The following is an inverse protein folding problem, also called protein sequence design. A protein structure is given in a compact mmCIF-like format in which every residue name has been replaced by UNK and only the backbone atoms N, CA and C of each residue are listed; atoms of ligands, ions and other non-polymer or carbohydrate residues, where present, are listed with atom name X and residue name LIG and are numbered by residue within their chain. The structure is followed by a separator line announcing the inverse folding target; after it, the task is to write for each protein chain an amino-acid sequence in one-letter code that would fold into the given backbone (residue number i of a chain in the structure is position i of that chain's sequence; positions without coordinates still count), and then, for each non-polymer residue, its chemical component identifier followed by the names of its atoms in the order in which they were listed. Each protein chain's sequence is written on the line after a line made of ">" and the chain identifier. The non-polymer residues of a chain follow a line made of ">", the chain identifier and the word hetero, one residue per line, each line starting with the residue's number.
data_IF_000559133378
#
_entry.id   IF_000559133378
#
_cell.length_a   1.000
_cell.length_b   1.000
_cell.length_c   1.000
_cell.angle_alpha   90.00
_cell.angle_beta   90.00
_cell.angle_gamma   90.00
#
_symmetry.space_group_name_H-M   'P 1'
#
loop_
_entity.id
_entity.type
_entity.pdbx_description
1 polymer ?
#
# COMPACT_ATOMS: atom_id res chain seq x y z
N UNK A 1 67.98 -17.82 21.55
CA UNK A 1 68.31 -18.24 20.24
C UNK A 1 67.17 -19.59 20.54
N UNK A 2 65.82 -18.73 20.23
CA UNK A 2 64.64 -19.35 20.77
C UNK A 2 63.61 -18.32 19.91
N UNK A 3 62.41 -18.94 19.16
CA UNK A 3 61.26 -18.40 18.85
C UNK A 3 61.36 -17.95 17.13
N UNK A 4 61.90 -18.65 16.50
CA UNK A 4 61.87 -18.55 14.98
C UNK A 4 61.50 -20.32 14.92
N UNK A 5 61.94 -21.18 15.30
CA UNK A 5 61.23 -22.65 15.15
C UNK A 5 60.22 -23.32 16.03
N UNK A 6 59.63 -22.80 16.24
CA UNK A 6 58.40 -23.00 17.09
C UNK A 6 57.54 -22.60 15.58
N UNK A 7 57.54 -21.65 15.07
CA UNK A 7 55.90 -21.08 14.13
C UNK A 7 56.26 -21.45 12.96
N UNK A 8 57.58 -22.39 13.00
CA UNK A 8 57.14 -23.48 11.70
C UNK A 8 57.43 -24.68 11.42
N UNK A 9 57.23 -25.34 12.75
CA UNK A 9 56.03 -26.66 12.73
C UNK A 9 54.83 -26.31 13.03
N UNK A 10 54.28 -25.57 13.28
CA UNK A 10 52.61 -25.17 13.22
C UNK A 10 52.17 -25.02 12.02
N UNK A 11 53.03 -23.79 10.97
CA UNK A 11 53.03 -24.06 9.74
C UNK A 11 52.56 -25.17 8.69
N UNK A 12 53.13 -26.74 9.25
CA UNK A 12 53.62 -27.70 8.30
C UNK A 12 52.21 -28.69 8.80
N UNK A 13 52.20 -28.79 10.00
CA UNK A 13 50.28 -29.58 10.21
C UNK A 13 49.21 -28.83 9.73
N UNK A 14 49.70 -27.53 9.14
CA UNK A 14 48.14 -27.16 8.07
C UNK A 14 48.47 -27.77 6.85
N UNK A 15 49.43 -28.16 6.42
CA UNK A 15 49.18 -28.96 5.37
C UNK A 15 48.91 -30.15 4.61
N UNK A 16 48.78 -31.24 5.61
CA UNK A 16 48.65 -32.99 5.88
C UNK A 16 48.01 -33.53 5.91
N UNK A 17 46.60 -33.15 6.05
CA UNK A 17 45.46 -33.70 6.40
C UNK A 17 44.68 -33.97 5.39
N UNK A 18 44.68 -35.05 4.48
CA UNK A 18 43.57 -35.88 3.34
C UNK A 18 42.96 -35.12 2.44
N UNK A 19 43.69 -35.27 1.25
CA UNK A 19 42.90 -36.00 0.23
C UNK A 19 42.00 -37.29 0.36
N UNK A 20 40.81 -37.10 0.34
CA UNK A 20 40.08 -38.61 -0.37
C UNK A 20 38.43 -38.27 -0.56
N UNK A 21 37.66 -38.93 -1.49
CA UNK A 21 36.59 -38.07 -2.31
C UNK A 21 35.73 -38.82 -1.76
N UNK A 22 34.20 -37.61 -1.67
CA UNK A 22 32.83 -38.09 -1.31
C UNK A 22 31.98 -36.70 -2.16
N UNK A 23 32.12 -37.52 -3.19
CA UNK A 23 30.99 -37.42 -4.55
C UNK A 23 29.68 -37.59 -3.65
N UNK A 24 29.54 -36.42 -3.37
CA UNK A 24 27.36 -36.05 -2.90
C UNK A 24 26.69 -35.16 -4.01
N UNK A 25 26.12 -35.52 -4.43
CA UNK A 25 25.17 -35.07 -5.91
C UNK A 25 24.71 -33.17 -5.47
N UNK A 26 25.32 -32.25 -6.09
CA UNK A 26 25.09 -31.48 -6.23
C UNK A 26 23.85 -31.53 -6.93
N UNK A 27 22.62 -31.39 -5.99
CA UNK A 27 21.32 -31.32 -7.00
C UNK A 27 20.99 -29.82 -7.30
N UNK A 28 21.45 -29.37 -8.43
CA UNK A 28 21.40 -28.46 -9.21
C UNK A 28 20.00 -28.06 -9.01
N UNK A 29 19.69 -27.35 -8.01
CA UNK A 29 18.80 -26.79 -7.74
C UNK A 29 18.49 -25.64 -8.91
N UNK A 30 17.95 -26.02 -9.85
CA UNK A 30 17.08 -24.65 -10.66
C UNK A 30 16.47 -24.08 -10.06
N UNK A 31 16.94 -22.77 -9.85
CA UNK A 31 16.23 -21.42 -9.38
C UNK A 31 15.84 -20.92 -10.56
N UNK A 32 14.36 -21.55 -10.55
CA UNK A 32 12.89 -21.32 -11.57
C UNK A 32 13.15 -19.90 -10.93
N UNK A 33 13.52 -18.22 -12.03
CA UNK A 33 12.89 -17.31 -11.33
C UNK A 33 11.70 -17.22 -11.52
N UNK A 34 10.85 -17.79 -9.65
CA UNK A 34 9.32 -17.41 -9.53
C UNK A 34 9.42 -15.65 -9.74
N UNK A 35 8.71 -15.66 -10.50
CA UNK A 35 8.06 -14.28 -10.90
C UNK A 35 7.36 -13.66 -9.67
N UNK A 36 8.15 -13.98 -8.26
CA UNK A 36 7.15 -13.13 -7.01
C UNK A 36 7.00 -11.49 -7.42
N UNK A 37 5.83 -11.46 -8.40
CA UNK A 37 5.52 -9.75 -8.78
C UNK A 37 5.50 -9.31 -6.72
N UNK A 38 6.90 -8.47 -6.95
CA UNK A 38 7.06 -7.94 -5.63
C UNK A 38 5.63 -7.15 -5.90
N UNK A 39 4.97 -6.92 -4.98
CA UNK A 39 4.09 -5.54 -5.15
C UNK A 39 4.45 -4.46 -4.78
N UNK A 40 4.41 -3.24 -5.52
CA UNK A 40 5.64 -2.31 -5.72
C UNK A 40 4.61 -2.50 -4.52
N UNK A 41 5.20 -1.23 -3.39
CA UNK A 41 4.84 -0.50 -2.11
C UNK A 41 3.90 0.85 -2.94
N UNK A 42 2.89 0.61 -2.58
CA UNK A 42 2.11 1.69 -3.12
C UNK A 42 2.95 3.23 -2.61
N UNK A 43 2.74 4.16 -3.53
CA UNK A 43 3.33 5.57 -3.65
C UNK A 43 2.25 6.06 -1.95
N UNK A 44 1.17 5.92 -2.03
CA UNK A 44 0.07 6.56 -1.17
C UNK A 44 -0.78 5.51 -0.37
N UNK A 45 -0.59 5.66 0.63
CA UNK A 45 -1.50 4.96 1.25
C UNK A 45 -2.65 5.52 2.33
N UNK A 46 -4.15 5.47 1.61
CA UNK A 46 -4.79 6.13 2.17
C UNK A 46 -6.04 5.59 3.19
N UNK A 47 -6.57 5.59 4.42
CA UNK A 47 -7.50 4.81 5.25
C UNK A 47 -8.84 5.58 5.66
N UNK A 48 -10.09 5.00 5.20
CA UNK A 48 -11.02 5.49 5.01
C UNK A 48 -11.72 5.74 6.08
N UNK A 49 -11.36 6.93 7.11
CA UNK A 49 -12.09 6.78 8.41
C UNK A 49 -13.41 7.16 9.43
N UNK A 50 -13.97 7.71 8.51
CA UNK A 50 -14.96 7.77 8.11
C UNK A 50 -16.09 7.60 6.83
N UNK A 51 -17.19 7.07 6.49
CA UNK A 51 -18.12 7.48 5.49
C UNK A 51 -19.67 7.60 5.72
N UNK A 52 -20.18 8.40 4.86
CA UNK A 52 -21.92 9.05 4.93
C UNK A 52 -22.26 8.33 3.63
N UNK A 53 -22.48 7.20 3.66
CA UNK A 53 -23.59 6.36 2.46
C UNK A 53 -24.90 6.63 2.37
N UNK A 54 -25.76 6.70 1.44
CA UNK A 54 -26.64 6.25 1.21
C UNK A 54 -27.17 5.50 -0.09
N UNK A 55 -28.26 4.81 -0.22
CA UNK A 55 -29.04 3.89 -1.45
C UNK A 55 -29.57 4.53 -2.03
N UNK A 56 -29.68 4.67 -3.17
CA UNK A 56 -30.78 6.07 -4.34
C UNK A 56 -30.86 5.11 -5.53
N UNK A 57 -32.68 5.55 -6.29
CA UNK A 57 -33.19 5.22 -7.31
C UNK A 57 -33.32 3.19 -7.35
N UNK A 58 -34.80 3.83 -7.60
CA UNK A 58 -35.73 2.42 -7.38
C UNK A 58 -34.75 1.12 -8.46
N UNK A 59 -35.49 1.74 -9.92
CA UNK A 59 -34.99 0.91 -11.29
C UNK A 59 -33.67 1.09 -11.46
N UNK A 60 -32.25 1.55 -11.14
CA UNK A 60 -31.20 1.77 -11.40
C UNK A 60 -30.77 2.58 -10.04
N UNK A 61 -30.38 1.39 -9.16
CA UNK A 61 -29.92 1.76 -7.75
C UNK A 61 -28.97 2.04 -7.92
N UNK A 62 -28.30 3.35 -6.80
CA UNK A 62 -26.89 3.57 -7.25
C UNK A 62 -26.57 3.36 -5.37
N UNK A 63 -25.53 4.07 -5.05
CA UNK A 63 -24.26 3.78 -3.82
C UNK A 63 -23.53 5.27 -3.88
N UNK A 64 -24.10 6.55 -2.88
CA UNK A 64 -23.61 7.57 -3.27
C UNK A 64 -23.03 7.78 -1.89
N UNK A 65 -21.70 7.93 -1.66
CA UNK A 65 -21.07 8.26 -0.19
C UNK A 65 -20.18 9.56 -0.34
N UNK A 66 -19.81 9.65 1.06
CA UNK A 66 -18.57 10.81 1.21
C UNK A 66 -18.24 10.22 1.94
N UNK A 67 -16.88 10.49 2.08
CA UNK A 67 -15.92 9.89 2.72
C UNK A 67 -14.63 10.50 3.44
N UNK A 68 -14.20 10.65 4.65
CA UNK A 68 -13.04 11.61 5.20
C UNK A 68 -11.66 9.89 5.56
N UNK A 69 -11.12 10.46 4.54
CA UNK A 69 -9.56 9.89 4.54
C UNK A 69 -8.40 10.29 5.17
N UNK A 70 -7.51 9.58 5.79
CA UNK A 70 -6.46 9.62 6.73
C UNK A 70 -5.03 8.68 5.52
N UNK A 71 -3.93 9.53 5.51
CA UNK A 71 -2.99 8.47 5.18
C UNK A 71 -1.40 9.35 5.09
N UNK A 72 -0.83 8.22 4.68
CA UNK A 72 0.68 9.07 4.15
C UNK A 72 1.09 8.52 2.54
N UNK A 73 2.23 9.42 2.10
CA UNK A 73 2.52 9.21 0.94
C UNK A 73 4.30 9.50 0.96
N UNK A 74 4.33 8.77 0.24
CA UNK A 74 6.24 8.55 0.49
C UNK A 74 6.70 9.82 -0.20
N UNK A 75 7.75 9.98 0.77
CA UNK A 75 9.31 11.34 0.06
C UNK A 75 9.54 11.21 -1.48
N UNK A 76 9.11 12.08 -2.07
CA UNK A 76 9.15 12.43 -3.19
C UNK A 76 8.32 11.97 -4.70
N UNK A 77 7.18 11.26 -4.26
CA UNK A 77 6.18 11.69 -4.70
C UNK A 77 5.22 12.83 -5.22
N UNK A 78 4.40 13.02 -6.04
CA UNK A 78 3.82 14.14 -6.66
C UNK A 78 2.69 14.61 -5.28
N UNK A 79 2.37 13.78 -4.17
CA UNK A 79 1.58 13.82 -2.84
C UNK A 79 2.83 14.06 -2.28
N UNK A 80 4.02 14.33 -1.78
CA UNK A 80 4.75 14.76 -0.98
C UNK A 80 6.25 15.09 -1.65
N UNK A 81 5.97 16.09 -2.20
CA UNK A 81 7.24 17.21 -2.94
C UNK A 81 8.38 16.83 -2.18
N UNK A 82 8.91 16.14 -0.93
CA UNK A 82 10.44 16.36 -0.18
C UNK A 82 11.14 15.46 -0.80
N UNK A 83 12.50 15.71 -0.47
CA UNK A 83 13.41 14.97 -0.66
C UNK A 83 13.39 13.44 -0.70
N UNK A 84 13.52 12.51 -2.00
CA UNK A 84 13.77 11.16 -1.36
C UNK A 84 14.72 10.44 -0.10
N UNK A 85 13.90 9.68 0.51
CA UNK A 85 14.56 9.40 2.50
C UNK A 85 14.18 10.19 3.51
N UNK A 86 13.09 11.59 3.03
CA UNK A 86 12.86 12.35 4.06
C UNK A 86 11.60 11.22 4.74
N UNK A 87 11.07 11.42 5.71
CA UNK A 87 9.68 11.17 6.50
C UNK A 87 8.63 11.47 5.54
N UNK A 88 7.52 10.49 5.26
CA UNK A 88 6.50 10.38 4.24
C UNK A 88 5.45 12.02 4.88
N UNK A 89 4.94 12.30 4.08
CA UNK A 89 3.98 13.49 4.58
C UNK A 89 2.29 12.54 4.57
N UNK A 90 1.85 13.30 5.66
CA UNK A 90 0.20 13.32 6.32
C UNK A 90 -0.18 13.58 4.84
N UNK A 91 -1.80 12.88 4.29
CA UNK A 91 -2.38 13.06 3.90
C UNK A 91 -3.75 13.08 4.31
N UNK A 92 -4.73 14.69 4.05
CA UNK A 92 -5.81 14.63 4.54
C UNK A 92 -6.96 14.80 3.98
N UNK A 93 -7.80 13.74 3.17
CA UNK A 93 -8.46 14.00 2.19
C UNK A 93 -10.32 13.57 2.53
N UNK A 94 -11.28 14.39 2.01
CA UNK A 94 -12.35 14.46 1.37
C UNK A 94 -13.09 13.98 -0.07
N UNK A 95 -13.81 12.79 0.09
CA UNK A 95 -14.09 12.52 -1.36
C UNK A 95 -15.05 11.52 -1.20
N UNK A 96 -15.99 11.65 -2.75
CA UNK A 96 -17.15 11.21 -2.99
C UNK A 96 -17.35 10.50 -4.06
N UNK A 97 -18.20 9.63 -4.11
CA UNK A 97 -18.47 8.68 -5.21
C UNK A 97 -20.31 8.87 -5.55
N UNK A 98 -20.63 8.02 -6.57
CA UNK A 98 -21.54 7.79 -7.22
C UNK A 98 -21.46 6.31 -8.22
N UNK A 99 -21.54 5.33 -7.52
CA UNK A 99 -21.46 3.69 -7.49
C UNK A 99 -22.63 3.08 -8.29
N UNK A 100 -22.94 2.73 -9.29
CA UNK A 100 -24.12 1.28 -10.10
C UNK A 100 -23.89 0.49 -8.96
N UNK A 101 -25.14 0.48 -8.67
CA UNK A 101 -25.15 -0.79 -7.58
C UNK A 101 -25.48 -2.41 -8.92
N UNK A 102 -25.66 -2.14 -10.24
CA UNK A 102 -26.04 -3.00 -11.06
C UNK A 102 -24.70 -3.16 -11.71
N UNK A 103 -23.47 -2.81 -12.14
CA UNK A 103 -22.51 -2.80 -12.69
C UNK A 103 -21.25 -2.86 -11.78
N UNK A 104 -21.60 -2.02 -10.58
CA UNK A 104 -19.89 -1.61 -9.72
C UNK A 104 -19.48 -0.97 -10.48
N UNK A 105 -19.55 0.14 -11.65
CA UNK A 105 -19.14 1.51 -12.14
C UNK A 105 -19.73 2.50 -11.68
N UNK A 106 -18.72 3.92 -11.67
CA UNK A 106 -18.89 5.03 -11.02
C UNK A 106 -17.87 5.82 -11.39
N UNK A 107 -18.24 7.21 -10.69
CA UNK A 107 -17.35 8.38 -10.67
C UNK A 107 -17.09 8.59 -9.17
N UNK A 108 -15.92 9.21 -9.52
CA UNK A 108 -15.38 9.35 -8.08
C UNK A 108 -14.40 10.99 -7.99
N UNK A 109 -14.61 11.73 -6.70
CA UNK A 109 -13.82 13.16 -6.90
C UNK A 109 -13.75 13.99 -5.41
N UNK A 110 -12.76 14.50 -5.56
CA UNK A 110 -12.66 15.33 -3.95
C UNK A 110 -11.67 16.61 -3.63
N UNK A 111 -10.87 16.42 -2.62
CA UNK A 111 -10.47 17.11 -2.25
C UNK A 111 -9.60 16.58 -1.32
N UNK A 112 -8.12 16.92 -1.48
CA UNK A 112 -6.94 16.67 -0.20
C UNK A 112 -6.19 17.74 -0.07
N UNK A 113 -5.24 17.73 1.21
CA UNK A 113 -4.37 18.36 2.32
C UNK A 113 -3.45 17.77 2.09
N UNK A 114 -1.68 18.33 2.39
CA UNK A 114 -0.95 17.50 2.07
C UNK A 114 -0.13 18.31 3.82
N UNK A 115 0.01 17.67 5.09
CA UNK A 115 0.66 18.06 6.31
C UNK A 115 1.88 17.55 6.43
N UNK A 116 2.51 18.20 6.81
CA UNK A 116 3.73 17.34 7.78
C UNK A 116 3.85 17.88 9.02
N UNK A 117 4.77 17.38 10.35
CA UNK A 117 4.48 17.93 11.52
C UNK A 117 5.45 19.19 11.88
N UNK A 118 4.49 20.00 12.41
CA UNK A 118 4.40 21.14 13.08
C UNK A 118 5.30 21.57 14.17
N UNK A 119 4.91 21.96 15.03
CA UNK A 119 5.95 22.56 16.28
C UNK A 119 5.36 21.85 17.53
N UNK A 120 4.26 20.92 17.54
CA UNK A 120 4.08 19.61 18.73
C UNK A 120 4.66 17.85 17.99
N UNK A 121 5.52 17.71 18.21
CA UNK A 121 5.99 16.80 17.83
C UNK A 121 5.40 15.12 18.08
N UNK A 122 4.53 15.49 19.20
CA UNK A 122 3.69 14.28 19.85
C UNK A 122 2.36 14.80 19.77
N UNK A 123 1.63 15.85 18.59
CA UNK A 123 0.39 15.78 17.78
C UNK A 123 0.20 15.26 16.30
N UNK A 124 -0.74 15.35 16.08
CA UNK A 124 -0.97 15.04 14.54
C UNK A 124 -0.32 16.24 13.76
N UNK A 125 0.42 15.36 12.51
CA UNK A 125 0.69 16.49 11.21
C UNK A 125 -0.38 17.23 11.48
N UNK A 126 -0.36 18.82 11.08
CA UNK A 126 -0.86 19.74 10.94
C UNK A 126 -0.06 20.73 10.14
N UNK A 127 0.48 21.04 9.80
CA UNK A 127 1.56 22.33 8.78
C UNK A 127 1.31 21.74 7.74
N UNK A 128 0.35 22.72 6.91
CA UNK A 128 -0.15 22.52 5.37
C UNK A 128 1.17 22.83 4.35
N UNK A 129 1.48 21.66 3.88
CA UNK A 129 2.59 22.46 2.66
C UNK A 129 2.04 22.38 0.77
N UNK A 130 1.12 21.23 0.88
CA UNK A 130 -0.35 21.39 -0.21
C UNK A 130 -1.28 21.32 -0.02
N UNK A 131 -2.02 21.77 -1.38
CA UNK A 131 -3.88 21.25 -1.23
C UNK A 131 -3.96 21.32 -2.80
N UNK A 132 -4.90 20.20 -2.99
CA UNK A 132 -5.46 20.04 -4.24
C UNK A 132 -6.46 19.30 -4.53
N UNK A 133 -7.28 18.57 -5.73
CA UNK A 133 -8.42 18.26 -5.90
C UNK A 133 -8.54 17.06 -6.70
N UNK A 134 -8.85 15.93 -6.66
CA UNK A 134 -8.83 14.51 -7.67
C UNK A 134 -9.94 14.34 -8.21
N UNK A 135 -9.69 13.71 -9.33
CA UNK A 135 -11.18 12.99 -9.57
C UNK A 135 -10.83 11.84 -10.42
N UNK A 136 -12.16 11.30 -11.02
CA UNK A 136 -11.78 10.18 -11.53
C UNK A 136 -13.02 9.01 -11.86
N UNK A 137 -13.05 7.71 -12.78
CA UNK A 137 -13.43 6.71 -12.60
C UNK A 137 -13.07 5.31 -11.99
N UNK A 138 -14.33 5.20 -11.09
CA UNK A 138 -13.78 3.44 -10.26
C UNK A 138 -14.61 2.40 -11.10
N UNK A 139 -14.07 1.09 -10.73
CA UNK A 139 -14.53 0.20 -10.56
C UNK A 139 -14.49 -0.87 -9.45
N UNK A 140 -15.87 -0.76 -9.09
CA UNK A 140 -16.12 -2.37 -7.88
C UNK A 140 -16.97 -3.01 -8.61
N UNK A 141 -16.58 -3.53 -9.70
CA UNK A 141 -17.65 -4.70 -10.11
C UNK A 141 -16.80 -6.03 -9.44
N UNK A 142 -15.56 -6.27 -9.14
CA UNK A 142 -15.47 -7.35 -8.54
C UNK A 142 -15.96 -7.15 -7.57
N UNK A 143 -16.52 -5.91 -5.88
CA UNK A 143 -17.11 -6.59 -4.99
C UNK A 143 -18.59 -6.46 -4.96
N UNK A 144 -19.02 -5.66 -5.98
CA UNK A 144 -20.71 -5.75 -6.43
C UNK A 144 -21.18 -7.00 -7.07
N UNK A 145 -20.58 -7.47 -8.12
CA UNK A 145 -21.16 -8.49 -9.05
C UNK A 145 -20.17 -9.97 -8.72
N UNK A 146 -19.56 -10.03 -7.64
CA UNK A 146 -18.78 -10.95 -7.75
C UNK A 146 -18.65 -11.56 -6.35
N UNK A 147 -18.65 -10.56 -5.33
CA UNK A 147 -18.49 -10.06 -3.99
C UNK A 147 -16.99 -10.62 -3.56
N UNK A 148 -15.73 -10.01 -4.76
CA UNK A 148 -14.84 -10.12 -4.14
C UNK A 148 -14.29 -8.31 -3.35
N UNK A 149 -13.89 -8.50 -2.50
CA UNK A 149 -13.38 -7.33 -1.59
C UNK A 149 -12.62 -6.18 -2.04
N UNK A 150 -12.65 -6.16 -3.16
CA UNK A 150 -12.12 -5.09 -4.28
C UNK A 150 -12.58 -3.78 -5.15
N UNK A 151 -12.09 -2.89 -4.98
CA UNK A 151 -12.39 -1.57 -5.98
C UNK A 151 -11.06 -1.26 -6.90
N UNK A 152 -11.03 -0.61 -7.93
CA UNK A 152 -9.77 0.15 -8.82
C UNK A 152 -10.19 1.40 -9.17
N UNK A 153 -9.18 2.38 -9.08
CA UNK A 153 -9.74 4.21 -9.93
C UNK A 153 -8.66 4.09 -10.51
N UNK A 154 -9.11 4.83 -12.23
CA UNK A 154 -8.13 4.97 -13.03
C UNK A 154 -8.49 6.91 -12.95
N UNK A 155 -7.70 8.00 -12.14
CA UNK A 155 -8.00 9.07 -11.37
C UNK A 155 -6.70 9.98 -12.17
N UNK A 156 -7.00 11.50 -11.65
CA UNK A 156 -6.05 12.48 -11.84
C UNK A 156 -6.40 13.29 -10.53
N UNK A 157 -5.19 14.01 -10.41
CA UNK A 157 -5.20 15.20 -9.67
C UNK A 157 -4.67 16.48 -9.88
N UNK A 158 -4.93 17.22 -9.21
CA UNK A 158 -4.39 19.19 -9.78
C UNK A 158 -4.06 19.51 -8.74
N UNK A 159 -3.20 19.96 -7.89
CA UNK A 159 -2.16 20.59 -7.11
C UNK A 159 -2.88 22.13 -7.12
N UNK A 160 -3.17 22.87 -6.30
CA UNK A 160 -3.37 23.95 -5.92
C UNK A 160 -2.31 24.85 -6.14
N UNK A 161 -2.68 25.83 -6.95
CA UNK A 161 -1.33 26.94 -7.08
C UNK A 161 -0.58 26.61 -8.44
N UNK A 162 -1.13 25.88 -9.49
CA UNK A 162 -0.67 25.12 -10.44
C UNK A 162 0.24 24.56 -10.63
N UNK A 163 0.55 23.16 -11.21
CA UNK A 163 1.21 21.93 -11.04
C UNK A 163 0.96 21.16 -12.09
N UNK A 164 0.28 20.84 -13.08
CA UNK A 164 0.23 20.20 -14.06
C UNK A 164 -1.14 19.19 -13.74
N UNK A 165 -1.43 18.47 -14.28
CA UNK A 165 -2.25 17.65 -14.26
C UNK A 165 -1.72 16.03 -14.02
N UNK A 166 -1.90 15.73 -12.66
CA UNK A 166 -1.07 13.80 -12.53
C UNK A 166 -1.70 13.08 -12.64
N UNK A 167 -1.77 11.83 -13.44
CA UNK A 167 -2.52 11.06 -13.37
C UNK A 167 -2.37 9.81 -12.39
N UNK A 168 -2.94 9.12 -12.02
CA UNK A 168 -2.73 8.33 -10.65
C UNK A 168 -3.87 6.98 -10.69
N UNK A 169 -3.62 5.80 -10.58
CA UNK A 169 -4.24 4.30 -10.13
C UNK A 169 -4.39 4.24 -9.05
N UNK A 170 -5.50 3.73 -8.67
CA UNK A 170 -5.53 3.00 -7.01
C UNK A 170 -6.31 1.85 -7.24
N UNK A 171 -6.33 1.33 -5.92
CA UNK A 171 -7.00 0.16 -5.25
C UNK A 171 -7.67 0.40 -4.28
N UNK A 172 -8.62 -0.08 -3.84
CA UNK A 172 -9.76 -0.16 -2.59
C UNK A 172 -9.28 -1.66 -2.34
N UNK A 173 -9.09 -1.95 -0.80
CA UNK A 173 -9.36 -3.00 -0.50
C UNK A 173 -10.66 -3.00 0.57
N UNK A 174 -11.56 -3.74 0.68
CA UNK A 174 -12.73 -3.73 1.69
C UNK A 174 -12.05 -4.59 2.46
N UNK A 175 -12.34 -4.22 3.41
CA UNK A 175 -12.06 -5.23 4.90
C UNK A 175 -13.06 -6.27 5.14
N UNK A 176 -12.65 -7.95 5.16
CA UNK A 176 -13.71 -8.64 5.12
C UNK A 176 -13.26 -9.92 6.41
N UNK A 177 -14.42 -10.69 6.78
CA UNK A 177 -13.78 -12.12 7.46
C UNK A 177 -14.08 -13.22 6.86
N UNK A 178 -13.36 -13.88 7.83
CA UNK A 178 -13.82 -15.66 7.10
C UNK A 178 -13.96 -16.57 8.50
N UNK A 179 -14.93 -16.83 8.48
CA UNK A 179 -15.23 -17.03 9.79
C UNK A 179 -15.20 -16.46 11.31
N UNK A 180 -14.12 -17.09 11.98
CA UNK A 180 -13.53 -16.64 13.45
C UNK A 180 -12.17 -15.62 13.12
N UNK A 181 -12.45 -15.38 12.43
CA UNK A 181 -10.32 -14.35 11.52
C UNK A 181 -10.72 -13.12 12.10
N UNK A 182 -9.13 -12.24 12.38
CA UNK A 182 -9.40 -10.57 12.19
C UNK A 182 -9.79 -10.10 11.18
N UNK A 183 -10.59 -9.38 11.02
CA UNK A 183 -10.45 -8.38 9.57
C UNK A 183 -9.17 -8.53 9.10
N UNK A 184 -9.19 -8.93 7.92
CA UNK A 184 -8.19 -9.08 6.55
C UNK A 184 -8.87 -8.45 5.51
N UNK A 185 -7.64 -7.94 4.65
CA UNK A 185 -7.47 -7.67 3.47
C UNK A 185 -7.09 -8.20 2.59
N UNK A 186 -7.93 -8.68 1.17
CA UNK A 186 -7.57 -8.93 0.23
C UNK A 186 -6.32 -8.14 -0.64
N UNK A 187 -5.21 -8.67 -0.62
CA UNK A 187 -4.06 -8.36 -1.54
C UNK A 187 -3.52 -9.05 -2.87
N UNK A 188 -4.37 -10.26 -3.09
CA UNK A 188 -4.18 -10.89 -4.13
C UNK A 188 -5.32 -11.58 -4.45
N UNK A 189 -6.30 -11.33 -5.16
CA UNK A 189 -7.22 -12.58 -6.02
C UNK A 189 -6.80 -13.48 -6.72
N UNK A 190 -6.01 -13.41 -7.39
CA UNK A 190 -5.13 -15.11 -7.89
C UNK A 190 -5.24 -15.75 -6.89
N UNK A 191 -4.08 -15.46 -6.39
CA UNK A 191 -3.19 -16.26 -5.15
C UNK A 191 -4.04 -16.37 -3.77
N UNK A 192 -5.37 -16.01 -4.04
CA UNK A 192 -5.79 -15.81 -2.61
C UNK A 192 -4.92 -14.97 -1.79
N UNK A 193 -4.02 -14.51 -1.79
CA UNK A 193 -3.30 -14.01 -0.76
C UNK A 193 -3.85 -12.72 -0.15
N UNK A 194 -4.44 -12.74 1.46
CA UNK A 194 -4.29 -12.13 2.43
C UNK A 194 -3.85 -11.77 3.69
N UNK A 195 -4.14 -10.55 4.21
CA UNK A 195 -3.41 -9.66 4.93
C UNK A 195 -3.96 -9.09 6.66
N UNK A 196 -3.81 -9.04 7.64
CA UNK A 196 -4.39 -9.04 8.69
C UNK A 196 -5.22 -7.24 8.93
N UNK A 197 -5.95 -6.78 9.07
CA UNK A 197 -5.79 -5.23 9.22
C UNK A 197 -5.18 -5.12 10.52
N UNK A 198 -3.70 -4.08 10.28
CA UNK A 198 -3.34 -3.76 11.61
C UNK A 198 -3.76 -2.89 12.48
N UNK A 199 -3.37 -2.66 13.54
CA UNK A 199 -4.11 -1.81 14.72
C UNK A 199 -4.15 -0.28 13.82
N UNK A 200 -3.18 0.14 13.77
CA UNK A 200 -3.31 1.12 13.00
C UNK A 200 -4.05 1.82 11.64
N UNK A 201 -4.66 0.87 11.05
CA UNK A 201 -5.62 0.93 10.32
C UNK A 201 -7.13 0.47 10.80
N UNK A 202 -7.46 0.80 12.08
CA UNK A 202 -8.49 1.01 12.13
C UNK A 202 -8.94 2.33 12.77
N UNK A 203 -10.11 2.72 12.45
CA UNK A 203 -10.81 4.15 12.84
C UNK A 203 -11.56 3.93 14.29
N UNK A 204 -11.38 4.34 15.05
CA UNK A 204 -12.22 3.93 16.48
C UNK A 204 -12.50 2.74 16.75
N UNK A 205 -11.67 1.90 16.62
CA UNK A 205 -12.09 0.15 16.34
C UNK A 205 -12.65 -0.71 15.42
N UNK A 206 -13.24 0.61 14.13
CA UNK A 206 -13.61 -0.29 12.89
C UNK A 206 -12.23 -0.44 11.77
N UNK A 207 -12.31 -1.75 11.52
CA UNK A 207 -11.30 -1.37 9.90
C UNK A 207 -11.94 -1.11 8.86
N UNK A 208 -10.84 -0.05 9.06
CA UNK A 208 -11.17 1.20 7.50
C UNK A 208 -11.01 0.04 6.03
N UNK A 209 -11.44 0.94 5.06
CA UNK A 209 -11.04 0.68 3.20
C UNK A 209 -9.46 1.09 3.40
N UNK A 210 -8.96 0.20 2.93
CA UNK A 210 -7.46 0.79 2.65
C UNK A 210 -7.23 0.95 1.20
N UNK A 211 -6.80 2.32 0.59
CA UNK A 211 -6.62 3.22 -0.44
C UNK A 211 -5.40 3.68 -1.02
N UNK A 212 -4.66 2.10 -1.44
CA UNK A 212 -3.38 2.38 -2.28
C UNK A 212 -3.43 2.83 -3.42
N UNK A 213 -2.40 4.25 -3.64
CA UNK A 213 -2.12 4.94 -4.65
C UNK A 213 -1.04 5.12 -5.59
N UNK A 214 -0.73 4.80 -7.13
CA UNK A 214 0.29 5.08 -7.68
C UNK A 214 0.28 5.94 -8.69
N UNK A 215 1.38 6.64 -8.62
CA UNK A 215 1.50 7.92 -10.09
C UNK A 215 2.09 7.50 -11.48
#
# INVERSE_FOLDING_TARGET
>A
MTMKNEEDAMRRDLRRTFLMPAMLALLAFVAAPLFGATALAADATLYELTENMKLVGKDSPRRRATSELMGTANAGTPLCPMPVGAPPCTINATGSDNISLVTGLGKFGGTFTVVVQGDNLVDSPEFVIAKGKFSGKMDFSPAVLVNVPLGTVVGKMVLAGGGGTVPFTGTFRLPFVFGDSPPLYLIDPAAFTVVPVEANEYALGYPTVRFEINF
#
